data_IF_362038990443
#
_entry.id   IF_362038990443
#
_cell.length_a   1.000
_cell.length_b   1.000
_cell.length_c   1.000
_cell.angle_alpha   90.00
_cell.angle_beta   90.00
_cell.angle_gamma   90.00
#
_symmetry.space_group_name_H-M   'P 1'
#
loop_
_entity.id
_entity.type
_entity.pdbx_description
1 polymer ?
#
# COMPACT_ATOMS: atom_id res chain seq x y z
N UNK A 1 36.12 -10.38 33.65
CA UNK A 1 35.49 -10.19 32.09
C UNK A 1 34.22 -10.55 32.35
N UNK A 2 33.09 -9.49 32.68
CA UNK A 2 32.11 -9.27 32.87
C UNK A 2 31.46 -9.89 31.20
N UNK A 3 30.81 -11.01 31.53
CA UNK A 3 29.77 -11.43 29.99
C UNK A 3 29.05 -9.75 29.52
N UNK A 4 28.98 -9.66 28.30
CA UNK A 4 28.02 -8.62 27.27
C UNK A 4 26.72 -9.33 28.35
N UNK A 5 25.47 -8.21 28.55
CA UNK A 5 23.98 -8.33 28.71
C UNK A 5 23.28 -9.15 28.00
N UNK A 6 22.96 -10.43 28.60
CA UNK A 6 21.66 -11.71 27.58
C UNK A 6 21.21 -9.99 26.63
N UNK A 7 20.76 -10.82 25.46
CA UNK A 7 20.11 -9.62 24.72
C UNK A 7 18.45 -9.82 25.05
N UNK A 8 17.81 -8.42 25.11
CA UNK A 8 16.32 -8.39 25.28
C UNK A 8 15.73 -9.09 24.55
N UNK A 9 14.28 -9.20 24.37
CA UNK A 9 13.50 -9.72 23.46
C UNK A 9 13.66 -8.93 21.85
N UNK A 10 13.61 -7.41 22.20
CA UNK A 10 14.06 -6.21 20.65
C UNK A 10 15.09 -6.69 20.09
N UNK A 11 15.74 -7.27 20.67
CA UNK A 11 17.24 -7.74 20.22
C UNK A 11 17.25 -9.08 19.53
N UNK A 12 16.69 -9.92 19.88
CA UNK A 12 16.59 -10.87 19.38
C UNK A 12 15.87 -10.87 18.03
N UNK A 13 14.44 -10.18 18.18
CA UNK A 13 13.26 -9.87 17.14
C UNK A 13 14.46 -8.86 15.90
N UNK A 14 15.12 -8.02 16.14
CA UNK A 14 16.28 -7.75 15.18
C UNK A 14 17.38 -8.77 14.81
N UNK A 15 17.63 -9.68 15.31
CA UNK A 15 18.61 -10.50 14.61
C UNK A 15 17.93 -11.84 14.08
N UNK A 16 16.52 -11.63 14.10
CA UNK A 16 15.39 -12.81 13.34
C UNK A 16 15.16 -12.16 12.04
N UNK A 17 14.81 -10.82 12.29
CA UNK A 17 14.72 -10.00 11.12
C UNK A 17 16.14 -9.60 10.33
N UNK A 18 17.34 -9.71 10.52
CA UNK A 18 18.66 -9.68 9.80
C UNK A 18 18.66 -10.70 9.54
N UNK A 19 18.26 -11.96 9.99
CA UNK A 19 18.46 -13.40 9.32
C UNK A 19 17.63 -13.93 8.27
N UNK A 20 16.27 -12.94 8.32
CA UNK A 20 15.42 -13.33 7.08
C UNK A 20 15.56 -12.71 6.06
N UNK A 21 16.02 -10.97 6.45
CA UNK A 21 16.99 -10.30 5.31
C UNK A 21 18.38 -11.12 4.33
N UNK A 22 19.18 -11.48 5.44
CA UNK A 22 19.89 -12.38 4.73
C UNK A 22 19.30 -13.96 3.87
N UNK A 23 18.49 -14.62 4.56
CA UNK A 23 17.72 -15.54 3.19
C UNK A 23 17.11 -15.12 1.80
N UNK A 24 16.48 -13.85 2.19
CA UNK A 24 16.05 -13.13 1.26
C UNK A 24 17.29 -12.84 -0.15
N UNK A 25 18.09 -12.33 0.34
CA UNK A 25 19.28 -11.72 -0.44
C UNK A 25 20.09 -13.15 -1.20
N UNK A 26 20.33 -14.53 -0.43
CA UNK A 26 20.91 -14.94 -1.08
C UNK A 26 19.87 -15.99 -1.97
N UNK A 27 18.93 -15.89 -1.89
CA UNK A 27 17.77 -16.18 -2.62
C UNK A 27 17.85 -15.57 -4.07
N UNK A 28 17.69 -14.13 -3.62
CA UNK A 28 18.05 -13.32 -4.67
C UNK A 28 19.44 -13.57 -5.56
N UNK A 29 20.57 -13.66 -4.65
CA UNK A 29 21.91 -14.16 -5.76
C UNK A 29 21.83 -15.31 -6.74
N UNK A 30 20.97 -16.60 -6.07
CA UNK A 30 20.72 -17.62 -7.05
C UNK A 30 19.73 -17.99 -8.09
N UNK A 31 18.84 -16.17 -8.08
CA UNK A 31 18.39 -16.06 -9.22
C UNK A 31 16.80 -16.79 -9.34
N UNK A 32 16.16 -17.06 -8.28
CA UNK A 32 15.11 -17.66 -8.55
C UNK A 32 13.60 -16.95 -7.66
N UNK A 33 14.28 -15.65 -6.74
CA UNK A 33 13.34 -15.05 -5.67
C UNK A 33 12.22 -14.32 -6.46
N UNK A 34 11.41 -14.76 -5.83
CA UNK A 34 10.10 -14.15 -7.02
C UNK A 34 9.73 -13.33 -6.02
N UNK A 35 9.28 -11.48 -6.34
CA UNK A 35 8.78 -10.62 -4.88
C UNK A 35 7.26 -10.51 -5.32
N UNK A 36 6.81 -10.81 -6.99
CA UNK A 36 5.36 -11.36 -7.09
C UNK A 36 4.70 -11.94 -6.89
N UNK A 37 3.54 -12.68 -7.66
CA UNK A 37 2.88 -13.90 -7.45
C UNK A 37 3.67 -15.04 -7.64
N UNK A 38 3.79 -16.28 -6.83
CA UNK A 38 4.42 -17.30 -6.46
C UNK A 38 4.53 -18.25 -8.22
N UNK A 39 5.37 -18.05 -8.52
CA UNK A 39 5.19 -19.05 -10.25
C UNK A 39 4.29 -20.48 -9.85
N UNK A 40 3.76 -21.24 -11.32
CA UNK A 40 2.99 -21.93 -10.46
C UNK A 40 4.53 -23.63 -10.14
N UNK A 41 5.27 -23.24 -10.94
CA UNK A 41 6.34 -24.51 -10.93
C UNK A 41 7.72 -23.96 -9.55
N UNK A 42 7.09 -22.96 -9.02
CA UNK A 42 7.55 -22.57 -7.72
C UNK A 42 7.59 -23.98 -6.50
N UNK A 43 8.54 -24.38 -5.97
CA UNK A 43 8.94 -25.21 -5.02
C UNK A 43 8.37 -25.11 -3.91
N UNK A 44 7.85 -26.37 -2.99
CA UNK A 44 7.57 -25.55 -1.68
C UNK A 44 8.45 -24.57 -1.02
N UNK A 45 9.58 -24.79 -0.53
CA UNK A 45 10.83 -23.88 -0.25
C UNK A 45 10.69 -22.15 -0.92
N UNK A 46 11.26 -22.68 -2.25
CA UNK A 46 10.94 -21.27 -2.79
C UNK A 46 9.74 -20.38 -2.30
N UNK A 47 8.44 -20.90 -2.36
CA UNK A 47 7.63 -20.35 -2.08
C UNK A 47 7.78 -19.96 -0.28
N UNK A 48 7.94 -20.76 0.77
CA UNK A 48 8.36 -20.32 1.46
C UNK A 48 9.58 -19.40 1.69
N UNK A 49 10.40 -18.98 1.10
CA UNK A 49 11.94 -17.91 1.20
C UNK A 49 10.84 -16.47 0.71
N UNK A 50 10.12 -16.64 -0.60
CA UNK A 50 9.64 -15.58 -1.38
C UNK A 50 8.76 -14.89 -0.23
N UNK A 51 7.53 -15.44 0.12
CA UNK A 51 6.84 -14.90 1.64
C UNK A 51 7.10 -14.42 1.86
N UNK A 52 8.51 -14.59 3.24
CA UNK A 52 9.27 -13.62 4.31
C UNK A 52 10.06 -12.10 3.52
N UNK A 53 10.54 -12.87 1.96
CA UNK A 53 11.38 -11.53 1.34
C UNK A 53 10.26 -10.70 1.35
N UNK A 54 9.30 -10.80 0.72
CA UNK A 54 8.16 -9.80 0.35
C UNK A 54 7.75 -9.31 1.34
N UNK A 55 7.52 -9.43 2.68
CA UNK A 55 7.72 -8.86 4.15
C UNK A 55 8.34 -8.28 4.43
N UNK A 56 9.78 -8.66 4.32
CA UNK A 56 10.84 -7.98 4.81
C UNK A 56 10.98 -6.97 3.74
N UNK A 57 10.36 -6.71 2.88
CA UNK A 57 10.62 -5.43 1.53
C UNK A 57 9.48 -4.37 1.71
N UNK A 58 8.23 -4.73 2.42
CA UNK A 58 7.37 -4.13 2.86
C UNK A 58 7.42 -2.93 3.39
N UNK A 59 6.94 -1.48 3.88
CA UNK A 59 6.40 -0.94 4.65
C UNK A 59 4.73 -1.31 5.19
N UNK A 60 5.21 -1.95 6.60
CA UNK A 60 4.03 -2.47 6.80
C UNK A 60 2.93 -1.33 7.67
N UNK A 61 1.50 -1.67 7.21
CA UNK A 61 0.71 -0.42 7.84
C UNK A 61 -0.51 -1.03 7.56
N UNK A 62 -1.55 -0.64 8.93
CA UNK A 62 -2.73 -1.13 8.75
C UNK A 62 -3.83 -1.20 8.00
N UNK A 63 -4.38 -2.44 7.31
CA UNK A 63 -4.97 -2.77 6.03
C UNK A 63 -3.51 -3.06 4.93
N UNK A 64 -2.83 -3.18 4.80
CA UNK A 64 -1.65 -4.22 4.45
C UNK A 64 -2.06 -5.74 3.88
N UNK A 65 -2.62 -6.16 4.26
CA UNK A 65 -3.22 -7.44 4.11
C UNK A 65 -2.22 -8.28 5.00
N UNK A 66 -1.21 -8.11 5.67
CA UNK A 66 0.19 -8.90 6.52
C UNK A 66 -0.57 -9.41 7.93
N UNK A 67 -1.83 -8.64 8.20
CA UNK A 67 -2.65 -9.50 9.22
C UNK A 67 -3.74 -9.89 9.33
N UNK A 68 -4.36 -9.32 7.88
CA UNK A 68 -5.82 -9.17 7.77
C UNK A 68 -6.11 -10.35 5.97
N UNK A 69 -5.56 -11.90 6.22
CA UNK A 69 -5.88 -12.73 5.63
C UNK A 69 -6.96 -12.73 4.45
N UNK A 70 -8.03 -12.78 5.36
CA UNK A 70 -9.06 -13.22 4.61
C UNK A 70 -9.72 -11.64 4.30
N UNK A 71 -9.65 -10.52 3.88
CA UNK A 71 -10.01 -9.29 3.23
C UNK A 71 -9.24 -9.54 1.98
N UNK A 72 -9.54 -9.48 0.53
CA UNK A 72 -9.48 -9.27 -0.31
C UNK A 72 -9.16 -7.97 -1.03
N UNK A 73 -7.55 -7.65 -1.83
CA UNK A 73 -6.56 -6.97 -1.86
C UNK A 73 -7.60 -5.84 -3.06
N UNK A 74 -7.46 -4.46 -3.18
CA UNK A 74 -8.18 -3.89 -3.52
C UNK A 74 -7.59 -3.15 -4.98
N UNK A 75 -7.45 -3.37 -6.08
CA UNK A 75 -6.50 -2.68 -7.13
C UNK A 75 -6.67 -1.44 -7.72
N UNK A 76 -5.39 -0.24 -7.20
CA UNK A 76 -6.00 0.69 -7.20
C UNK A 76 -5.08 1.42 -8.73
N UNK A 77 -6.22 2.40 -9.37
CA UNK A 77 -5.41 3.08 -10.47
C UNK A 77 -4.54 4.20 -9.83
N UNK A 78 -4.72 4.56 -8.79
CA UNK A 78 -4.12 5.36 -7.75
C UNK A 78 -5.10 6.07 -6.41
N UNK A 79 -4.49 6.94 -5.98
CA UNK A 79 -4.89 7.43 -4.39
C UNK A 79 -4.22 9.23 -4.09
N UNK A 80 -5.14 9.56 -3.13
CA UNK A 80 -4.67 10.72 -2.69
C UNK A 80 -5.43 10.82 -1.60
N UNK A 81 -4.61 11.39 -0.33
CA UNK A 81 -4.86 11.77 0.52
C UNK A 81 -5.10 13.06 0.90
N UNK A 82 -6.27 14.05 1.57
CA UNK A 82 -6.94 15.24 1.73
C UNK A 82 -7.09 15.28 3.47
N UNK A 83 -6.10 16.08 3.57
CA UNK A 83 -5.82 16.90 5.11
C UNK A 83 -6.21 17.91 5.60
N UNK A 84 -6.72 18.36 6.77
CA UNK A 84 -6.38 19.60 6.58
C UNK A 84 -5.20 20.30 7.29
N UNK A 85 -4.89 21.21 6.70
CA UNK A 85 -3.93 21.93 6.60
C UNK A 85 -2.58 21.07 5.40
N UNK A 86 -3.09 20.49 4.31
CA UNK A 86 -2.30 19.44 4.16
C UNK A 86 -2.87 18.98 2.52
N UNK A 87 -3.08 19.34 1.82
CA UNK A 87 -3.35 19.29 0.90
C UNK A 87 -2.74 18.54 -0.68
N UNK A 88 -3.18 17.56 -1.24
CA UNK A 88 -2.55 17.29 -2.56
C UNK A 88 -1.88 18.56 -3.43
N UNK A 89 -0.75 18.05 -4.28
CA UNK A 89 -0.15 18.94 -5.01
C UNK A 89 -0.80 19.38 -6.04
N UNK A 90 -1.24 20.67 -6.53
CA UNK A 90 -1.82 21.00 -7.58
C UNK A 90 -3.18 21.47 -6.55
N UNK A 91 -3.77 21.47 -5.47
CA UNK A 91 -4.72 21.65 -4.91
C UNK A 91 -4.69 23.15 -4.49
N UNK A 92 -5.42 23.88 -4.96
CA UNK A 92 -4.81 25.60 -3.77
C UNK A 92 -6.62 25.48 -2.87
N UNK A 93 -7.55 24.89 -3.07
CA UNK A 93 -8.44 24.99 -2.50
C UNK A 93 -9.00 24.73 -0.85
N UNK A 94 -9.52 25.34 0.08
CA UNK A 94 -9.29 24.42 1.35
C UNK A 94 -9.96 23.51 1.71
N UNK A 95 -9.02 22.33 2.24
CA UNK A 95 -9.84 20.81 2.49
C UNK A 95 -11.83 21.08 2.89
N UNK A 96 -12.03 22.12 3.23
CA UNK A 96 -13.55 21.96 3.45
C UNK A 96 -14.27 22.22 2.08
N UNK A 97 -13.69 23.02 1.69
CA UNK A 97 -14.38 23.32 -0.05
C UNK A 97 -14.25 21.64 -0.57
N UNK A 98 -12.95 21.18 -0.73
CA UNK A 98 -13.37 19.94 -1.81
C UNK A 98 -13.74 18.54 -0.58
N UNK A 99 -13.88 18.52 0.60
CA UNK A 99 -15.22 18.21 0.75
C UNK A 99 -16.54 18.15 0.34
N UNK A 100 -17.11 19.37 0.83
CA UNK A 100 -18.16 19.69 0.21
C UNK A 100 -18.59 19.42 -1.20
N UNK A 101 -17.18 19.82 -2.13
CA UNK A 101 -17.85 19.28 -3.46
C UNK A 101 -17.75 17.73 -3.87
N UNK A 102 -16.94 16.83 -2.53
CA UNK A 102 -16.54 15.42 -3.50
C UNK A 102 -17.96 14.78 -2.32
N UNK A 103 -18.83 15.75 -1.44
CA UNK A 103 -20.23 15.02 -1.06
C UNK A 103 -20.14 14.53 0.28
N UNK A 104 -18.53 15.15 1.31
CA UNK A 104 -18.60 14.64 2.30
C UNK A 104 -18.32 15.22 3.55
N UNK A 105 -18.56 15.17 4.66
CA UNK A 105 -18.53 16.22 5.72
C UNK A 105 -16.62 16.26 5.97
N UNK A 106 -16.39 17.18 6.79
CA UNK A 106 -14.71 17.46 6.90
C UNK A 106 -14.81 16.86 8.12
N UNK A 107 -13.83 15.28 8.54
CA UNK A 107 -13.35 15.03 9.07
C UNK A 107 -11.80 15.30 9.79
N UNK A 108 -11.48 15.35 10.93
CA UNK A 108 -10.53 16.00 11.78
C UNK A 108 -9.35 15.45 11.07
N UNK A 109 -8.96 13.47 10.63
CA UNK A 109 -8.42 12.88 10.19
C UNK A 109 -7.42 13.04 8.88
N UNK A 110 -9.00 13.82 7.91
CA UNK A 110 -8.74 13.83 6.31
C UNK A 110 -9.75 12.91 5.90
N UNK A 111 -9.60 12.39 4.84
CA UNK A 111 -10.28 11.40 3.53
C UNK A 111 -9.24 10.95 2.55
N UNK A 112 -8.71 9.52 2.86
CA UNK A 112 -8.69 8.96 1.45
C UNK A 112 -8.94 8.89 0.09
N UNK A 113 -8.52 9.16 -0.76
CA UNK A 113 -9.48 8.73 -1.99
C UNK A 113 -8.52 7.68 -3.03
N UNK A 114 -9.82 6.76 -3.36
CA UNK A 114 -8.58 5.18 -3.68
C UNK A 114 -10.08 5.50 -5.10
N UNK A 115 -9.30 5.96 -6.02
CA UNK A 115 -9.14 5.66 -7.25
C UNK A 115 -9.23 3.90 -8.26
N UNK A 116 -10.44 3.41 -8.17
CA UNK A 116 -10.20 1.96 -8.98
C UNK A 116 -11.52 1.84 -9.67
N UNK A 117 -11.76 0.21 -10.08
CA UNK A 117 -13.01 0.83 -10.99
C UNK A 117 -14.29 -0.25 -9.93
N UNK A 118 -15.56 -0.70 -10.31
CA UNK A 118 -16.47 -1.42 -9.99
C UNK A 118 -16.14 -2.50 -10.30
N UNK A 119 -16.90 -3.44 -9.74
CA UNK A 119 -16.88 -4.85 -10.69
C UNK A 119 -17.52 -4.87 -12.03
N UNK A 120 -18.47 -3.88 -12.58
CA UNK A 120 -18.29 -4.00 -13.57
C UNK A 120 -17.46 -3.62 -14.49
N UNK A 121 -16.16 -3.13 -13.71
CA UNK A 121 -15.22 -1.91 -14.72
C UNK A 121 -15.36 -0.39 -15.15
N UNK A 122 -16.22 -0.40 -14.25
CA UNK A 122 -16.57 1.53 -14.57
C UNK A 122 -15.60 2.01 -13.39
N UNK A 123 -15.38 3.33 -13.88
CA UNK A 123 -13.93 3.84 -13.01
C UNK A 123 -15.07 4.47 -12.03
N UNK A 124 -14.51 4.06 -10.76
CA UNK A 124 -14.91 4.69 -9.29
C UNK A 124 -14.33 5.38 -8.47
N UNK A 125 -14.12 6.21 -7.79
CA UNK A 125 -13.66 6.86 -6.12
C UNK A 125 -14.04 6.34 -5.18
N UNK A 126 -13.42 6.01 -4.15
CA UNK A 126 -14.05 5.99 -2.98
C UNK A 126 -13.11 6.58 -1.75
N UNK A 127 -14.42 7.67 -1.15
CA UNK A 127 -14.04 7.87 -0.12
C UNK A 127 -14.07 7.73 1.09
N UNK A 128 -12.61 7.40 2.11
CA UNK A 128 -12.32 6.38 2.46
C UNK A 128 -11.79 6.79 3.67
N UNK A 129 -11.99 6.48 4.88
CA UNK A 129 -11.22 7.44 6.48
C UNK A 129 -9.69 6.39 6.67
N UNK A 130 -9.42 5.28 5.89
CA UNK A 130 -8.40 4.73 6.00
C UNK A 130 -6.91 5.60 5.43
N UNK A 131 -6.60 6.69 5.97
CA UNK A 131 -5.99 7.83 5.78
C UNK A 131 -4.00 7.47 5.88
N UNK A 132 -4.30 7.00 7.07
CA UNK A 132 -3.13 6.07 7.34
C UNK A 132 -1.97 5.12 6.98
N UNK A 133 -3.09 4.12 6.22
CA UNK A 133 -3.20 3.18 5.37
C UNK A 133 -2.66 3.63 4.16
N UNK A 134 -3.55 4.56 3.60
CA UNK A 134 -3.21 5.31 2.04
C UNK A 134 -1.55 6.07 1.97
N UNK A 135 -1.08 6.47 3.42
CA UNK A 135 0.24 7.43 3.37
C UNK A 135 1.51 5.88 3.35
N UNK A 136 1.12 4.74 4.15
CA UNK A 136 1.98 3.70 4.23
C UNK A 136 2.05 2.91 2.71
N UNK A 137 0.93 3.26 2.54
CA UNK A 137 0.43 2.86 0.71
C UNK A 137 1.44 3.68 -0.29
N UNK A 138 1.68 4.81 0.11
CA UNK A 138 2.74 5.90 -0.51
C UNK A 138 3.96 5.97 -0.78
N UNK A 139 4.17 5.39 0.65
CA UNK A 139 5.64 4.58 1.15
C UNK A 139 6.13 3.67 0.43
N UNK A 140 5.35 2.69 0.06
CA UNK A 140 5.68 1.98 -0.78
C UNK A 140 5.75 2.26 -2.55
N UNK A 141 5.02 2.95 -2.87
CA UNK A 141 4.85 3.29 -4.02
C UNK A 141 5.79 4.16 -4.56
N UNK A 142 6.55 5.01 -3.95
CA UNK A 142 7.63 5.71 -4.10
C UNK A 142 8.95 4.96 -4.06
N UNK A 143 8.91 3.57 -3.52
CA UNK A 143 10.00 2.84 -3.47
C UNK A 143 9.84 1.93 -4.45
N UNK A 144 8.72 1.71 -5.73
CA UNK A 144 8.44 1.07 -7.15
C UNK A 144 7.88 0.12 -6.60
N UNK A 145 7.28 -0.05 -4.90
CA UNK A 145 6.76 -1.41 -4.88
C UNK A 145 5.08 -1.07 -5.02
N UNK A 146 4.80 -2.60 -5.93
CA UNK A 146 3.28 -2.62 -6.58
C UNK A 146 2.31 -2.99 -5.30
N UNK A 147 2.24 -2.27 -4.03
CA UNK A 147 1.36 -3.00 -3.28
C UNK A 147 0.00 -2.69 -3.46
N UNK A 148 -0.54 -3.06 -3.29
CA UNK A 148 -2.44 -2.68 -3.21
C UNK A 148 -3.07 -2.88 -1.93
N UNK A 149 -3.93 -2.09 -1.00
CA UNK A 149 -4.33 -2.26 -0.11
C UNK A 149 -5.15 -3.35 0.03
N UNK A 150 -5.73 -4.03 1.47
CA UNK A 150 -6.75 -4.66 1.31
C UNK A 150 -8.39 -4.07 1.14
N UNK A 151 -9.28 -3.96 0.37
CA UNK A 151 -10.64 -3.76 0.42
C UNK A 151 -11.38 -3.23 2.03
N UNK A 152 -11.72 -1.78 1.84
CA UNK A 152 -11.50 -1.30 2.95
C UNK A 152 -12.90 -1.57 3.69
N UNK A 153 -13.06 -1.77 5.29
CA UNK A 153 -14.03 -1.94 5.70
C UNK A 153 -15.55 -1.13 5.37
N UNK A 154 -16.70 -1.84 5.16
CA UNK A 154 -17.80 -0.92 4.83
C UNK A 154 -18.23 0.71 5.80
N UNK A 155 -17.85 0.26 6.99
CA UNK A 155 -17.91 1.45 7.99
C UNK A 155 -16.66 2.59 7.75
N UNK A 156 -15.48 2.33 7.21
CA UNK A 156 -14.37 3.26 6.45
C UNK A 156 -14.84 3.48 5.22
N UNK A 157 -15.92 2.94 4.41
CA UNK A 157 -16.19 3.79 3.27
C UNK A 157 -17.48 5.19 3.04
N UNK A 158 -17.31 6.23 3.47
CA UNK A 158 -17.89 7.42 3.58
C UNK A 158 -18.82 7.71 2.24
N UNK A 159 -18.14 7.45 0.89
CA UNK A 159 -18.88 7.47 -0.15
C UNK A 159 -18.38 6.74 -1.73
N UNK A 160 -19.12 6.68 -2.70
CA UNK A 160 -18.73 5.89 -3.44
C UNK A 160 -19.04 6.66 -4.46
N UNK A 161 -18.32 7.26 -5.52
CA UNK A 161 -18.42 8.09 -6.65
C UNK A 161 -17.89 7.12 -7.83
N UNK A 162 -19.06 7.86 -8.72
CA UNK A 162 -18.52 7.47 -10.68
C UNK A 162 -17.69 8.38 -10.74
N UNK A 163 -16.91 7.56 -11.96
CA UNK A 163 -15.57 8.65 -12.37
C UNK A 163 -14.63 8.45 -11.12
N UNK A 164 -13.13 8.88 -11.60
CA UNK A 164 -11.79 8.77 -11.00
C UNK A 164 -11.62 10.58 -10.54
N UNK A 165 -11.16 10.56 -9.66
CA UNK A 165 -11.57 12.57 -8.77
C UNK A 165 -9.80 12.16 -8.82
N UNK A 166 -9.08 13.42 -9.17
CA UNK A 166 -8.14 14.39 -8.95
C UNK A 166 -7.64 15.51 -8.56
N UNK A 167 -7.07 15.75 -8.36
CA UNK A 167 -5.15 14.84 -8.79
C UNK A 167 -5.00 13.91 -7.92
N UNK A 168 -3.69 12.21 -8.21
CA UNK A 168 -3.58 11.38 -7.75
C UNK A 168 -2.25 11.10 -7.81
N UNK A 169 -2.14 10.16 -6.46
CA UNK A 169 -0.80 9.53 -6.92
C UNK A 169 -0.67 8.08 -7.82
N UNK A 170 -0.38 7.75 -8.78
CA UNK A 170 -0.79 6.65 -9.31
C UNK A 170 -0.06 5.39 -9.02
N UNK A 171 -0.38 4.61 -8.70
CA UNK A 171 -0.12 2.84 -8.20
C UNK A 171 0.63 2.77 -9.58
N UNK A 172 1.95 1.81 -9.33
CA UNK A 172 2.88 1.56 -10.25
C UNK A 172 2.34 0.53 -11.02
N UNK A 173 0.73 -0.24 -11.05
CA UNK A 173 0.11 -0.71 -12.12
C UNK A 173 -0.73 0.10 -12.68
N UNK A 174 -1.05 1.17 -12.06
CA UNK A 174 -1.54 1.76 -12.64
C UNK A 174 -1.31 2.25 -13.85
N UNK A 175 -0.13 3.38 -13.50
CA UNK A 175 0.66 3.75 -14.64
C UNK A 175 0.84 3.13 -16.08
N UNK A 176 1.03 1.39 -16.39
CA UNK A 176 1.16 0.64 -16.98
C UNK A 176 -0.38 0.70 -17.73
N UNK A 177 -1.47 0.60 -17.29
CA UNK A 177 -2.86 0.57 -17.51
C UNK A 177 -3.44 1.73 -18.44
N UNK A 178 -3.03 3.14 -17.78
CA UNK A 178 -3.58 4.45 -18.14
C UNK A 178 -2.56 5.07 -19.14
N UNK A 179 -1.46 4.45 -19.67
CA UNK A 179 -0.74 4.78 -20.92
C UNK A 179 -0.10 5.89 -20.51
N UNK A 180 0.02 6.60 -19.19
CA UNK A 180 0.84 7.63 -18.38
C UNK A 180 2.21 7.38 -18.23
N UNK A 181 2.84 6.50 -18.65
CA UNK A 181 4.18 6.23 -18.64
C UNK A 181 4.92 6.97 -19.76
N UNK A 182 5.43 8.08 -19.49
CA UNK A 182 5.97 8.97 -20.14
C UNK A 182 6.25 10.47 -19.60
N UNK A 183 7.21 10.64 -19.05
CA UNK A 183 8.54 10.68 -19.60
C UNK A 183 9.66 10.97 -18.82
N UNK A 184 10.86 11.04 -18.26
CA UNK A 184 11.58 11.17 -17.52
C UNK A 184 11.80 12.23 -16.17
#
# INVERSE_FOLDING_TARGET
MTSPPEPGEPDYLREIERLADRVGAEASNEGWLVLGADPEEATPLQRSVNAPARALRRYHFEGDGCLEEDRPPIRLAGASVLKPGTMPAGVEEAYEVVCARIGVEPGPRGWALWNTWSDGGLKVTMVVSAVETTEGLFENWARGRAVDPVSPLPSRIALVRQGWIGPMTFSPRGVHRTGLGGRP
#
